data_IF_389816620068
#
_entry.id   IF_389816620068
#
_cell.length_a   1.000
_cell.length_b   1.000
_cell.length_c   1.000
_cell.angle_alpha   90.00
_cell.angle_beta   90.00
_cell.angle_gamma   90.00
#
_symmetry.space_group_name_H-M   'P 1'
#
loop_
_entity.id
_entity.type
_entity.pdbx_description
1 polymer ?
#
# COMPACT_ATOMS: atom_id res chain seq x y z
N UNK A 1 8.44 -14.98 16.36
CA UNK A 1 8.05 -13.17 15.81
C UNK A 1 6.82 -13.13 15.82
N UNK A 2 5.89 -13.83 14.30
CA UNK A 2 4.31 -13.86 14.57
C UNK A 2 3.36 -14.36 15.88
N UNK A 3 3.70 -15.10 16.40
CA UNK A 3 2.69 -15.24 17.73
C UNK A 3 2.89 -13.80 18.63
N UNK A 4 4.70 -13.14 18.25
CA UNK A 4 4.47 -12.24 19.75
C UNK A 4 3.81 -10.57 19.27
N UNK A 5 4.13 -10.68 17.49
CA UNK A 5 2.94 -9.50 17.03
C UNK A 5 1.44 -10.02 17.19
N UNK A 6 1.41 -11.04 17.43
CA UNK A 6 -0.30 -11.23 17.48
C UNK A 6 -0.81 -10.51 19.05
N UNK A 7 0.22 -12.07 20.17
CA UNK A 7 -0.19 -11.19 21.26
C UNK A 7 -0.18 -9.79 21.90
N UNK A 8 0.99 -9.20 21.55
CA UNK A 8 0.93 -7.72 21.32
C UNK A 8 -0.14 -6.66 20.93
N UNK A 9 -0.38 -7.35 19.71
CA UNK A 9 -1.60 -6.67 18.89
C UNK A 9 -3.14 -6.98 19.45
N UNK A 10 -3.56 -8.34 20.10
CA UNK A 10 -4.48 -8.59 20.89
C UNK A 10 -4.35 -7.96 22.84
N UNK A 11 -3.00 -7.70 23.02
CA UNK A 11 -3.53 -6.87 24.23
C UNK A 11 -3.47 -5.39 23.83
N UNK A 12 -2.88 -4.79 22.63
CA UNK A 12 -3.30 -3.01 22.15
C UNK A 12 -4.62 -3.29 21.98
N UNK A 13 -5.38 -3.99 21.09
CA UNK A 13 -6.37 -3.84 21.30
C UNK A 13 -7.40 -4.11 22.52
N UNK A 14 -7.11 -4.96 23.33
CA UNK A 14 -8.29 -4.95 24.24
C UNK A 14 -7.89 -3.63 25.35
N UNK A 15 -6.59 -3.24 25.35
CA UNK A 15 -6.36 -1.91 25.91
C UNK A 15 -7.28 -0.67 25.37
N UNK A 16 -7.40 -0.59 24.08
CA UNK A 16 -8.25 0.33 23.35
C UNK A 16 -9.65 0.28 23.56
N UNK A 17 -9.84 -0.71 23.48
CA UNK A 17 -11.61 -1.31 23.83
C UNK A 17 -11.87 -1.03 24.74
N UNK A 18 -10.93 -1.30 26.08
CA UNK A 18 -11.35 -1.32 27.68
C UNK A 18 -11.33 0.50 27.70
N UNK A 19 -10.37 1.10 27.30
CA UNK A 19 -9.93 2.84 27.76
C UNK A 19 -9.95 3.86 26.56
N UNK A 20 -10.23 3.51 25.21
CA UNK A 20 -10.53 4.15 24.26
C UNK A 20 -8.68 4.12 23.69
N UNK A 21 -8.66 5.02 23.03
CA UNK A 21 -8.16 5.66 21.84
C UNK A 21 -6.53 6.32 22.82
N UNK A 22 -6.85 6.96 24.25
CA UNK A 22 -6.09 7.42 25.03
C UNK A 22 -4.70 6.83 25.42
N UNK A 23 -5.34 5.28 25.44
CA UNK A 23 -4.23 4.51 26.23
C UNK A 23 -2.99 4.46 24.99
N UNK A 24 -3.14 4.72 23.68
CA UNK A 24 -1.88 4.59 22.73
C UNK A 24 -1.00 5.45 23.37
N UNK A 25 -0.98 6.83 24.21
CA UNK A 25 -0.42 7.56 24.57
C UNK A 25 0.85 7.03 26.00
N UNK A 26 0.40 6.50 26.58
CA UNK A 26 0.88 5.40 28.16
C UNK A 26 2.21 4.53 27.21
N UNK A 27 2.98 4.61 27.72
CA UNK A 27 5.05 3.86 27.69
C UNK A 27 4.69 2.73 26.93
N UNK A 28 3.92 1.65 28.21
CA UNK A 28 3.72 0.18 27.71
C UNK A 28 3.29 -0.09 26.63
N UNK A 29 1.95 1.07 25.86
CA UNK A 29 1.40 0.54 25.03
C UNK A 29 2.54 1.15 23.60
N UNK A 30 3.19 2.37 23.65
CA UNK A 30 4.16 2.19 22.65
C UNK A 30 5.29 1.46 22.39
N UNK A 31 5.58 1.08 24.10
CA UNK A 31 6.69 0.10 23.62
C UNK A 31 6.23 -1.59 22.77
N UNK A 32 4.60 -1.56 23.13
CA UNK A 32 4.11 -2.62 22.21
C UNK A 32 3.81 -2.26 20.93
N UNK A 33 3.65 -1.21 20.45
CA UNK A 33 3.06 -1.00 19.14
C UNK A 33 4.63 -1.10 18.69
N UNK A 34 6.28 -0.42 19.22
CA UNK A 34 6.88 -0.51 19.01
C UNK A 34 7.95 -2.05 18.42
N UNK A 35 7.30 -3.00 19.23
CA UNK A 35 7.81 -4.23 18.94
C UNK A 35 7.17 -5.07 17.58
N UNK A 36 6.01 -4.71 17.44
CA UNK A 36 4.70 -4.59 16.35
C UNK A 36 5.23 -4.47 14.98
N UNK A 37 6.30 -3.12 15.07
CA UNK A 37 6.93 -2.49 14.28
C UNK A 37 8.18 -3.44 13.42
N UNK A 38 8.90 -3.66 14.50
CA UNK A 38 10.45 -4.06 14.51
C UNK A 38 10.74 -5.61 13.91
N UNK A 39 9.03 -6.04 14.10
CA UNK A 39 8.96 -7.40 13.84
C UNK A 39 8.99 -7.33 12.37
N UNK A 40 7.77 -6.54 12.07
CA UNK A 40 7.70 -6.13 10.69
C UNK A 40 8.91 -5.39 10.07
N UNK A 41 9.70 -4.86 10.58
CA UNK A 41 11.15 -4.21 9.82
C UNK A 41 11.86 -5.41 9.61
N UNK A 42 12.58 -6.67 10.76
CA UNK A 42 13.23 -7.62 10.75
C UNK A 42 12.41 -8.62 9.54
N UNK A 43 11.02 -8.78 9.00
CA UNK A 43 10.20 -9.76 8.12
C UNK A 43 10.77 -8.89 6.77
N UNK A 44 10.60 -7.58 6.75
CA UNK A 44 11.48 -6.99 5.26
C UNK A 44 12.52 -6.73 5.39
N UNK A 45 13.23 -6.97 6.39
CA UNK A 45 14.80 -7.01 6.13
C UNK A 45 15.13 -8.04 5.43
N UNK A 46 14.23 -9.66 5.94
CA UNK A 46 14.90 -10.99 5.09
C UNK A 46 14.08 -11.11 4.10
N UNK A 47 13.26 -10.37 3.87
CA UNK A 47 12.41 -10.68 2.55
C UNK A 47 13.54 -10.30 1.63
N UNK A 48 13.80 -8.89 1.46
CA UNK A 48 14.71 -7.99 0.77
C UNK A 48 15.99 -8.71 0.81
N UNK A 49 16.49 -9.44 1.44
CA UNK A 49 17.70 -10.11 1.88
C UNK A 49 17.78 -11.32 0.90
N UNK A 50 16.82 -12.01 1.19
CA UNK A 50 16.85 -13.21 0.46
C UNK A 50 16.44 -13.29 -1.32
N UNK A 51 16.02 -12.04 -1.27
CA UNK A 51 15.54 -11.47 -2.75
C UNK A 51 17.22 -11.49 -3.50
N UNK A 52 18.31 -10.35 -2.91
CA UNK A 52 19.03 -9.93 -3.46
C UNK A 52 20.55 -11.29 -3.88
N UNK A 53 20.09 -12.16 -2.30
CA UNK A 53 20.91 -13.47 -2.74
C UNK A 53 20.12 -14.51 -4.00
N UNK A 54 19.33 -14.75 -3.85
CA UNK A 54 18.37 -15.43 -4.70
C UNK A 54 19.16 -15.09 -6.13
N UNK A 55 19.31 -13.81 -6.42
CA UNK A 55 19.94 -13.57 -7.66
C UNK A 55 21.52 -13.78 -8.17
N UNK A 56 22.06 -13.76 -6.91
CA UNK A 56 23.66 -14.22 -6.73
C UNK A 56 23.79 -15.55 -6.64
N UNK A 57 22.96 -16.39 -6.01
CA UNK A 57 23.29 -18.11 -5.62
C UNK A 57 22.44 -18.92 -6.40
N UNK A 58 21.72 -18.60 -6.64
CA UNK A 58 20.12 -19.65 -7.87
C UNK A 58 20.29 -20.54 -6.60
N UNK A 59 19.79 -20.42 -5.88
CA UNK A 59 19.00 -21.23 -4.89
C UNK A 59 17.54 -21.62 -4.98
N UNK A 60 17.67 -22.51 -5.48
CA UNK A 60 15.96 -23.44 -6.29
C UNK A 60 14.82 -23.29 -5.61
N UNK A 61 14.83 -23.29 -3.98
CA UNK A 61 14.02 -23.43 -2.91
C UNK A 61 13.25 -22.31 -2.33
N UNK A 62 14.49 -21.36 -2.79
CA UNK A 62 13.78 -19.96 -2.38
C UNK A 62 12.28 -19.63 -2.69
N UNK A 63 11.46 -19.88 -3.24
CA UNK A 63 10.38 -19.68 -3.77
C UNK A 63 9.30 -20.51 -2.97
N UNK A 64 9.77 -21.78 -2.58
CA UNK A 64 8.80 -22.51 -1.42
C UNK A 64 8.90 -21.95 0.10
N UNK A 65 10.10 -21.19 0.13
CA UNK A 65 10.37 -20.92 1.37
C UNK A 65 9.64 -19.83 1.50
N UNK A 66 9.89 -18.62 0.52
CA UNK A 66 8.41 -17.50 0.53
C UNK A 66 7.38 -18.10 0.80
N UNK A 67 6.65 -19.01 -0.11
CA UNK A 67 5.32 -19.53 0.05
C UNK A 67 4.71 -19.55 0.95
N UNK A 68 5.75 -20.31 1.91
CA UNK A 68 5.44 -21.21 3.38
C UNK A 68 5.13 -19.94 4.43
N UNK A 69 5.81 -18.95 4.32
CA UNK A 69 5.61 -17.66 4.83
C UNK A 69 4.78 -16.64 4.81
N UNK A 70 4.64 -16.40 3.60
CA UNK A 70 3.45 -15.54 3.36
C UNK A 70 1.71 -15.94 3.79
N UNK A 71 1.45 -16.83 3.67
CA UNK A 71 -0.45 -16.73 4.27
C UNK A 71 -0.33 -16.77 5.78
N UNK A 72 1.16 -17.29 6.82
CA UNK A 72 0.81 -16.91 8.13
C UNK A 72 1.30 -15.50 8.27
N UNK A 73 2.04 -15.00 7.68
CA UNK A 73 2.08 -13.54 7.89
C UNK A 73 0.86 -12.70 7.57
N UNK A 74 0.27 -13.04 6.48
CA UNK A 74 -1.10 -12.38 6.22
C UNK A 74 -1.93 -12.37 6.76
N UNK A 75 -2.53 -13.74 7.41
CA UNK A 75 -3.11 -13.64 8.49
C UNK A 75 -3.54 -13.13 9.51
N UNK A 76 -1.88 -12.88 9.94
CA UNK A 76 -1.60 -12.52 11.13
C UNK A 76 -1.80 -11.04 10.91
N UNK A 77 -0.93 -10.18 9.95
CA UNK A 77 -1.41 -8.60 9.90
C UNK A 77 -2.17 -7.75 8.89
N UNK A 78 -2.68 -9.02 8.10
CA UNK A 78 -3.89 -7.56 7.33
C UNK A 78 -4.95 -7.45 8.30
N UNK A 79 -5.69 -8.34 8.77
CA UNK A 79 -7.18 -8.57 9.42
C UNK A 79 -6.83 -8.07 11.02
N UNK A 80 -5.58 -8.03 11.50
CA UNK A 80 -5.71 -7.30 12.50
C UNK A 80 -4.83 -5.94 12.24
N UNK A 81 -4.27 -5.34 11.27
CA UNK A 81 -4.16 -4.15 10.45
C UNK A 81 -6.26 -3.57 10.35
N UNK A 82 -6.64 -4.17 9.32
CA UNK A 82 -7.92 -3.82 8.99
C UNK A 82 -9.20 -3.51 10.24
N UNK A 83 -8.74 -4.44 11.36
CA UNK A 83 -10.05 -3.85 12.75
C UNK A 83 -9.68 -3.20 13.24
N UNK A 84 -8.23 -2.41 13.61
CA UNK A 84 -7.85 -1.46 14.57
C UNK A 84 -8.34 -0.27 14.51
N UNK A 85 -8.54 0.63 14.95
CA UNK A 85 -8.62 1.83 14.96
C UNK A 85 -7.36 2.53 14.00
N UNK A 86 -7.83 3.85 13.36
CA UNK A 86 -6.94 4.85 12.70
C UNK A 86 -5.94 4.77 13.75
N UNK A 87 -5.79 5.32 14.54
CA UNK A 87 -4.26 5.44 15.55
C UNK A 87 -3.84 4.51 16.07
N UNK A 88 -4.04 3.26 15.71
CA UNK A 88 -3.26 1.96 16.12
C UNK A 88 -2.95 1.37 14.85
N UNK A 89 -3.37 1.40 13.43
CA UNK A 89 -2.81 1.04 12.68
C UNK A 89 -1.43 1.12 12.34
N UNK A 90 -0.32 0.21 12.21
CA UNK A 90 0.92 -0.03 12.14
C UNK A 90 1.35 0.99 10.24
N UNK A 91 1.66 1.77 9.97
CA UNK A 91 2.36 1.96 8.88
C UNK A 91 3.11 1.14 7.97
N UNK A 92 3.88 0.70 8.84
CA UNK A 92 4.62 -0.05 8.55
C UNK A 92 4.11 -1.63 7.81
N UNK A 93 2.89 -2.22 8.15
CA UNK A 93 2.10 -3.13 7.42
C UNK A 93 2.09 -2.86 5.86
N UNK A 94 1.60 -1.58 5.68
CA UNK A 94 1.50 -1.40 3.90
C UNK A 94 2.93 -1.21 3.48
N UNK A 95 3.81 -1.15 4.15
CA UNK A 95 5.68 -0.68 3.88
C UNK A 95 6.13 -2.27 3.43
N UNK A 96 5.75 -3.24 4.91
CA UNK A 96 5.99 -4.85 4.21
C UNK A 96 5.17 -5.48 3.40
N UNK A 97 3.80 -4.90 3.24
CA UNK A 97 3.19 -5.55 1.76
C UNK A 97 3.98 -4.59 0.32
N UNK A 98 4.33 -3.84 0.47
CA UNK A 98 5.26 -3.24 -0.43
C UNK A 98 6.14 -3.89 -0.89
N UNK A 99 7.26 -4.49 -0.02
CA UNK A 99 7.99 -4.54 -0.52
C UNK A 99 8.13 -6.46 -0.78
N UNK A 100 6.98 -7.13 0.05
CA UNK A 100 6.61 -8.39 -0.64
C UNK A 100 6.20 -9.08 -1.66
N UNK A 101 5.61 -7.72 -2.32
CA UNK A 101 4.77 -7.76 -3.81
C UNK A 101 6.07 -7.04 -5.10
N UNK A 102 6.93 -6.62 -4.63
CA UNK A 102 7.96 -5.81 -5.02
C UNK A 102 8.81 -7.30 -5.51
N UNK A 103 9.25 -7.88 -4.00
CA UNK A 103 10.39 -9.02 -4.17
C UNK A 103 9.62 -10.35 -5.18
N UNK A 104 7.91 -10.65 -4.82
CA UNK A 104 7.27 -12.06 -5.19
C UNK A 104 6.78 -11.14 -6.47
N UNK A 105 6.61 -10.21 -7.01
CA UNK A 105 5.80 -10.15 -8.29
C UNK A 105 4.15 -11.02 -8.82
N UNK A 106 4.54 -11.65 -9.63
CA UNK A 106 3.60 -12.35 -10.01
C UNK A 106 2.91 -13.24 -9.30
N UNK A 107 3.67 -14.04 -8.30
CA UNK A 107 3.41 -15.06 -7.48
C UNK A 107 3.12 -14.48 -6.47
N UNK A 108 2.23 -13.62 -5.96
CA UNK A 108 1.39 -12.90 -5.19
C UNK A 108 0.52 -12.46 -5.31
N UNK A 109 0.00 -12.68 -7.16
CA UNK A 109 -0.93 -11.92 -7.69
C UNK A 109 -2.52 -12.58 -7.04
N UNK A 110 -2.53 -13.88 -6.91
CA UNK A 110 -3.38 -13.97 -6.26
C UNK A 110 -3.95 -14.37 -4.58
N UNK A 111 -2.88 -13.26 -4.10
CA UNK A 111 -3.36 -12.60 -2.77
C UNK A 111 -3.97 -11.46 -2.80
N UNK A 112 -3.88 -10.58 -3.63
CA UNK A 112 -3.81 -9.05 -4.50
C UNK A 112 -5.11 -8.99 -4.11
N UNK A 113 -5.75 -9.21 -4.47
CA UNK A 113 -7.88 -9.02 -3.75
C UNK A 113 -7.67 -8.98 -2.11
N UNK A 114 -6.61 -9.97 -1.24
CA UNK A 114 -7.37 -10.02 -0.25
C UNK A 114 -6.17 -9.12 0.15
N UNK A 115 -5.09 -8.38 0.07
CA UNK A 115 -4.55 -7.34 0.74
C UNK A 115 -5.50 -5.86 0.06
N UNK A 116 -5.78 -5.90 -0.70
CA UNK A 116 -6.49 -4.77 -1.41
C UNK A 116 -7.77 -4.52 0.12
N UNK A 117 -8.44 -6.07 0.17
CA UNK A 117 -9.15 -5.87 1.05
C UNK A 117 -9.16 -5.49 2.41
N UNK A 118 -8.07 -5.89 2.64
CA UNK A 118 -7.69 -5.53 3.95
C UNK A 118 -7.20 -4.08 4.36
N UNK A 119 -6.48 -3.59 3.31
CA UNK A 119 -5.35 -1.94 3.62
C UNK A 119 -6.15 -1.35 2.56
N UNK A 120 -6.90 -1.50 1.91
CA UNK A 120 -6.86 -0.02 0.67
C UNK A 120 -7.78 0.67 1.64
N UNK A 121 -9.33 0.49 1.65
CA UNK A 121 -10.41 0.88 2.37
C UNK A 121 -9.86 1.92 3.62
N UNK A 122 -9.42 1.17 4.23
CA UNK A 122 -9.45 1.74 5.99
C UNK A 122 -8.33 2.48 6.24
N UNK A 123 -7.24 2.42 5.22
CA UNK A 123 -6.67 3.46 4.94
C UNK A 123 -6.70 4.95 4.12
N UNK A 124 -7.28 4.58 2.92
CA UNK A 124 -7.69 5.81 2.34
C UNK A 124 -8.92 6.33 3.17
N UNK A 125 -9.20 5.99 4.01
CA UNK A 125 -10.03 6.47 5.12
C UNK A 125 -9.78 7.29 6.11
N UNK A 126 -8.26 7.08 6.08
CA UNK A 126 -7.51 7.63 7.24
C UNK A 126 -7.00 8.77 7.03
N UNK A 127 -6.58 8.92 5.61
CA UNK A 127 -5.33 9.75 4.45
C UNK A 127 -6.67 10.75 3.97
N UNK A 128 -7.71 10.69 3.78
CA UNK A 128 -8.42 11.43 2.49
C UNK A 128 -8.90 12.65 3.37
N UNK A 129 -9.46 12.53 5.01
CA UNK A 129 -10.29 13.81 5.48
C UNK A 129 -9.34 15.06 5.79
N UNK A 130 -7.95 14.78 5.60
CA UNK A 130 -7.20 16.15 5.57
C UNK A 130 -5.68 15.90 4.86
N UNK A 131 -4.92 16.89 4.75
CA UNK A 131 -3.54 16.79 4.31
C UNK A 131 -2.43 16.85 5.06
N UNK A 132 -3.03 16.30 6.76
CA UNK A 132 -1.53 16.80 7.70
C UNK A 132 -1.92 15.34 8.37
N UNK A 133 -3.01 14.53 8.55
CA UNK A 133 -2.91 13.33 9.85
C UNK A 133 -2.10 12.52 9.17
N UNK A 134 -1.73 11.12 9.33
CA UNK A 134 -1.32 10.02 9.14
C UNK A 134 -0.05 9.86 7.83
N UNK A 135 1.29 10.87 7.62
CA UNK A 135 1.64 11.12 6.83
C UNK A 135 2.46 10.37 6.58
N UNK A 136 2.94 9.31 7.77
CA UNK A 136 3.88 8.14 7.37
C UNK A 136 2.47 7.06 6.60
N UNK A 137 1.42 7.21 6.98
CA UNK A 137 0.40 6.02 6.07
C UNK A 137 0.37 6.24 4.72
N UNK A 138 0.35 8.10 4.68
CA UNK A 138 -0.07 8.44 3.55
C UNK A 138 0.90 7.88 2.47
N UNK A 139 2.44 8.22 2.38
CA UNK A 139 3.38 7.53 1.92
C UNK A 139 3.64 6.00 1.25
N UNK A 140 3.26 5.52 2.69
CA UNK A 140 3.47 4.08 2.20
C UNK A 140 2.27 3.31 1.69
N UNK A 141 1.23 3.96 1.83
CA UNK A 141 -0.15 3.56 0.93
C UNK A 141 0.07 4.11 -0.22
N UNK A 142 0.54 4.99 -1.33
CA UNK A 142 0.88 5.60 -2.32
C UNK A 142 2.41 3.99 -2.77
N UNK A 143 3.30 4.00 -2.08
CA UNK A 143 4.03 3.44 -2.33
C UNK A 143 3.58 2.09 -2.36
N UNK A 144 2.93 1.32 -2.02
CA UNK A 144 2.04 -0.09 -2.05
C UNK A 144 1.25 -0.46 -3.41
N UNK A 145 0.28 1.06 -3.39
CA UNK A 145 -0.40 0.80 -4.92
C UNK A 145 0.46 1.28 -5.93
N UNK A 146 1.88 1.91 -5.79
CA UNK A 146 2.74 1.64 -6.99
C UNK A 146 2.98 0.21 -7.42
N UNK A 147 3.80 -0.46 -5.97
CA UNK A 147 4.18 -1.99 -6.19
C UNK A 147 3.22 -2.83 -6.87
N UNK A 148 1.96 -2.72 -6.50
CA UNK A 148 0.71 -3.31 -6.81
C UNK A 148 0.70 -3.37 -8.66
N UNK A 149 0.84 -1.95 -9.21
CA UNK A 149 0.38 -1.25 -10.32
C UNK A 149 1.86 -1.93 -11.40
N UNK A 150 3.03 -1.77 -10.54
CA UNK A 150 4.54 -2.33 -11.84
C UNK A 150 4.20 -3.98 -11.48
N UNK A 151 4.13 -4.80 -10.47
CA UNK A 151 4.72 -5.87 -10.11
C UNK A 151 3.36 -6.86 -10.21
N UNK A 152 2.10 -6.21 -10.00
CA UNK A 152 0.91 -7.05 -10.17
C UNK A 152 -0.24 -6.85 -11.26
N UNK A 153 0.13 -6.29 -11.87
CA UNK A 153 -1.10 -5.41 -13.24
C UNK A 153 -2.05 -6.59 -13.47
N UNK A 154 -1.53 -7.36 -13.66
CA UNK A 154 -3.02 -8.51 -14.08
C UNK A 154 -4.04 -8.64 -13.21
N UNK A 155 -3.34 -8.77 -11.35
CA UNK A 155 -4.49 -8.92 -10.56
C UNK A 155 -5.04 -7.96 -10.05
N UNK A 156 -4.55 -6.70 -10.54
CA UNK A 156 -5.43 -5.27 -10.47
C UNK A 156 -6.32 -5.54 -11.01
N UNK A 157 -6.64 -6.14 -12.60
CA UNK A 157 -7.37 -6.32 -13.48
C UNK A 157 -8.59 -6.79 -13.09
N UNK A 158 -8.06 -7.84 -11.89
CA UNK A 158 -9.04 -8.92 -11.57
C UNK A 158 -10.37 -8.12 -10.25
N UNK A 159 -10.09 -7.18 -9.99
CA UNK A 159 -11.10 -6.58 -8.94
C UNK A 159 -11.91 -6.01 -9.33
N UNK A 160 -12.78 -5.95 -8.72
CA UNK A 160 -14.41 -5.30 -8.90
C UNK A 160 -14.23 -3.86 -9.63
N UNK A 161 -14.74 -3.59 -10.73
CA UNK A 161 -14.76 -1.88 -11.34
C UNK A 161 -15.01 -0.83 -10.69
N UNK A 162 -15.74 -1.47 -9.54
CA UNK A 162 -15.94 0.05 -8.16
C UNK A 162 -14.67 0.14 -7.32
N UNK A 163 -14.07 -0.78 -7.12
CA UNK A 163 -13.09 -0.65 -6.29
C UNK A 163 -11.57 -0.05 -7.40
N UNK A 164 -11.48 -0.29 -8.48
CA UNK A 164 -10.87 -0.32 -9.20
C UNK A 164 -10.91 1.84 -9.59
N UNK A 165 -11.96 1.68 -9.62
CA UNK A 165 -12.21 3.27 -10.13
C UNK A 165 -11.73 4.02 -8.68
N UNK A 166 -12.16 3.47 -7.51
CA UNK A 166 -11.76 4.46 -5.82
C UNK A 166 -9.68 4.26 -5.97
N UNK A 167 -9.35 3.18 -7.10
CA UNK A 167 -7.73 3.21 -6.88
C UNK A 167 -7.14 4.63 -8.19
N UNK A 168 -8.23 4.80 -8.74
CA UNK A 168 -7.88 5.93 -9.43
C UNK A 168 -8.09 7.02 -8.91
N UNK A 169 -9.43 7.22 -8.27
CA UNK A 169 -9.79 8.47 -7.82
C UNK A 169 -8.77 9.09 -6.50
N UNK A 170 -7.87 7.79 -6.02
CA UNK A 170 -7.12 8.14 -4.97
C UNK A 170 -5.89 8.58 -5.55
N UNK A 171 -5.29 8.33 -6.63
CA UNK A 171 -3.90 8.83 -7.53
C UNK A 171 -4.41 10.44 -7.97
N UNK A 172 -5.69 10.32 -8.46
CA UNK A 172 -5.81 11.70 -8.49
C UNK A 172 -5.93 12.51 -7.45
N UNK A 173 -6.46 12.27 -6.11
CA UNK A 173 -6.52 13.11 -4.92
C UNK A 173 -4.40 13.01 -4.36
N UNK A 174 -3.84 12.03 -5.01
CA UNK A 174 -2.18 12.29 -4.42
C UNK A 174 -1.62 13.13 -5.69
N UNK A 175 -1.73 13.67 -6.44
CA UNK A 175 -1.16 14.43 -7.76
C UNK A 175 -1.65 15.94 -7.71
N UNK A 176 -3.14 15.82 -6.77
CA UNK A 176 -3.66 16.90 -6.37
C UNK A 176 -3.13 17.69 -4.72
N UNK A 177 -2.20 16.89 -4.44
CA UNK A 177 -2.22 16.79 -2.77
C UNK A 177 -1.09 18.50 -2.79
N UNK A 178 -1.34 19.33 -1.71
CA UNK A 178 -0.46 20.04 -1.20
C UNK A 178 1.44 19.64 -1.40
N UNK A 179 1.93 18.48 -0.88
CA UNK A 179 2.93 18.32 -0.64
C UNK A 179 3.72 18.02 -1.63
N UNK A 180 4.63 18.06 -2.19
CA UNK A 180 5.63 18.07 -3.07
C UNK A 180 6.19 16.14 -3.27
N UNK A 181 6.28 15.61 -2.07
CA UNK A 181 6.67 13.69 -2.37
C UNK A 181 5.74 13.22 -2.65
N UNK A 182 4.10 13.46 -1.90
CA UNK A 182 2.82 12.80 -2.48
C UNK A 182 2.52 13.45 -4.10
N UNK A 183 2.59 14.59 -4.24
CA UNK A 183 2.66 14.75 -5.96
C UNK A 183 3.14 14.37 -6.68
N UNK A 184 4.66 13.72 -6.56
CA UNK A 184 5.45 13.53 -7.35
C UNK A 184 5.31 11.49 -7.73
N UNK A 185 5.51 11.10 -6.01
CA UNK A 185 4.37 9.83 -6.54
C UNK A 185 3.02 9.52 -6.84
N UNK A 186 2.28 10.36 -6.59
CA UNK A 186 1.30 10.24 -7.60
C UNK A 186 0.76 10.30 -9.12
N UNK A 187 1.99 11.32 -9.73
CA UNK A 187 1.93 11.33 -10.82
C UNK A 187 2.89 9.84 -11.58
N UNK A 188 4.11 9.92 -10.68
CA UNK A 188 4.67 8.14 -11.03
C UNK A 188 3.51 7.30 -11.13
N UNK A 189 2.84 7.08 -10.33
CA UNK A 189 1.81 6.16 -10.22
C UNK A 189 1.00 6.21 -11.51
N UNK A 190 0.70 7.34 -12.22
CA UNK A 190 -0.46 7.35 -12.98
C UNK A 190 0.19 7.28 -14.59
N UNK A 191 1.73 7.84 -14.30
CA UNK A 191 2.89 7.16 -15.37
C UNK A 191 2.65 5.75 -15.37
N UNK A 192 3.31 5.27 -14.72
CA UNK A 192 2.76 3.66 -14.75
C UNK A 192 1.96 2.80 -14.48
N UNK A 193 0.46 3.52 -14.49
CA UNK A 193 -1.07 3.09 -14.88
C UNK A 193 -1.00 3.05 -16.68
N UNK A 194 -0.70 4.18 -16.72
CA UNK A 194 -1.04 4.64 -18.30
C UNK A 194 0.21 3.54 -19.24
N UNK A 195 1.10 3.72 -18.81
CA UNK A 195 2.08 2.85 -19.31
C UNK A 195 1.95 0.87 -19.14
N UNK A 196 1.28 0.78 -17.71
CA UNK A 196 0.55 -0.65 -17.85
C UNK A 196 -0.22 -1.19 -19.03
N UNK A 197 -1.70 0.10 -19.04
CA UNK A 197 -2.38 -0.03 -19.93
C UNK A 197 -2.27 0.00 -21.31
N UNK A 198 -1.05 0.69 -21.64
CA UNK A 198 -0.80 0.79 -23.26
C UNK A 198 0.29 -0.57 -23.57
N UNK A 199 1.09 -1.31 -22.41
CA UNK A 199 1.72 -2.65 -23.20
C UNK A 199 1.67 -4.10 -22.60
N UNK A 200 0.52 -4.06 -21.35
CA UNK A 200 0.41 -5.10 -21.02
C UNK A 200 -0.98 -5.97 -20.71
N UNK A 201 -1.47 -5.05 -21.68
CA UNK A 201 -2.78 -5.83 -21.67
C UNK A 201 -3.87 -5.61 -23.60
N UNK A 202 -4.66 -6.62 -23.36
CA UNK A 202 -5.31 -6.23 -25.38
C UNK A 202 -5.94 -4.78 -25.05
N UNK A 203 -5.72 -4.25 -26.45
CA UNK A 203 -6.21 -3.35 -27.25
C UNK A 203 -7.63 -2.45 -26.64
N UNK A 204 -8.86 -4.20 -26.64
CA UNK A 204 -10.22 -3.78 -26.25
C UNK A 204 -10.42 -3.34 -24.61
N UNK A 205 -9.03 -4.15 -23.93
CA UNK A 205 -9.25 -3.69 -22.43
C UNK A 205 -8.75 -2.30 -22.02
N UNK A 206 -8.08 -1.83 -23.38
CA UNK A 206 -6.97 -0.87 -22.71
C UNK A 206 -8.60 0.50 -23.40
N UNK A 207 -8.50 0.25 -24.32
CA UNK A 207 -9.52 1.57 -24.93
C UNK A 207 -11.08 1.45 -24.12
N UNK A 208 -11.25 0.50 -23.54
CA UNK A 208 -12.32 0.75 -22.18
C UNK A 208 -11.97 1.27 -21.25
N UNK A 209 -10.15 1.22 -20.93
CA UNK A 209 -9.92 2.17 -20.26
C UNK A 209 -10.09 3.61 -20.37
N UNK A 210 -9.44 3.84 -21.92
CA UNK A 210 -9.25 5.14 -21.97
C UNK A 210 -10.64 5.72 -21.85
N UNK A 211 -11.89 5.16 -22.71
CA UNK A 211 -13.10 5.39 -22.83
C UNK A 211 -13.50 6.10 -21.04
N UNK A 212 -13.22 5.14 -20.52
CA UNK A 212 -14.02 5.70 -19.08
C UNK A 212 -12.83 6.69 -18.04
N UNK A 213 -11.90 6.86 -18.53
CA UNK A 213 -10.97 7.65 -17.72
C UNK A 213 -10.06 8.72 -18.13
N UNK A 214 -9.67 9.09 -19.73
CA UNK A 214 -8.59 9.32 -20.49
C UNK A 214 -9.20 10.71 -19.88
N UNK A 215 -10.18 11.24 -20.73
CA UNK A 215 -10.53 12.61 -20.12
C UNK A 215 -10.80 13.21 -19.00
N UNK A 216 -11.11 12.20 -18.38
CA UNK A 216 -11.75 12.57 -16.54
C UNK A 216 -10.00 13.18 -16.32
N UNK A 217 -9.15 12.55 -15.93
CA UNK A 217 -7.68 12.24 -15.87
C UNK A 217 -6.95 13.76 -16.07
N UNK A 218 -7.12 13.46 -17.01
CA UNK A 218 -7.00 14.84 -18.28
C UNK A 218 -7.35 15.86 -18.00
N UNK A 219 -8.32 16.22 -17.52
CA UNK A 219 -8.72 17.83 -17.11
C UNK A 219 -8.08 17.38 -15.69
N UNK A 220 -7.97 16.70 -14.49
CA UNK A 220 -7.44 16.87 -13.46
C UNK A 220 -6.02 17.24 -13.89
N UNK A 221 -5.48 16.35 -13.89
CA UNK A 221 -3.82 17.01 -14.71
C UNK A 221 -3.74 18.59 -15.32
N UNK A 222 -4.45 18.62 -16.32
CA UNK A 222 -4.82 20.07 -16.63
C UNK A 222 -5.23 21.13 -15.17
N UNK A 223 -5.83 20.73 -14.64
CA UNK A 223 -5.77 21.66 -13.50
C UNK A 223 -4.77 21.94 -11.90
N UNK A 224 -4.27 20.91 -12.33
CA UNK A 224 -2.99 20.90 -11.30
C UNK A 224 -1.74 22.27 -12.25
N UNK A 225 -1.87 21.37 -13.75
CA UNK A 225 -0.72 22.08 -14.15
C UNK A 225 -1.00 23.89 -14.37
N UNK A 226 -2.33 24.05 -14.24
CA UNK A 226 -2.56 25.60 -14.68
C UNK A 226 -3.23 26.56 -12.83
N UNK A 227 -2.67 25.64 -11.92
CA UNK A 227 -2.57 26.15 -11.34
C UNK A 227 -1.38 26.52 -10.20
N UNK A 228 -1.20 27.94 -10.19
CA UNK A 228 0.35 28.42 -10.24
C UNK A 228 0.95 27.85 -8.30
N UNK A 229 0.15 27.68 -7.78
CA UNK A 229 0.57 26.72 -6.65
C UNK A 229 1.47 25.64 -6.38
N UNK A 230 -0.06 25.00 -7.31
CA UNK A 230 0.19 23.18 -7.54
C UNK A 230 1.59 22.93 -8.09
N UNK A 231 1.48 24.04 -9.34
CA UNK A 231 2.53 23.63 -10.47
C UNK A 231 4.43 24.08 -9.86
N UNK A 232 3.65 24.89 -8.90
CA UNK A 232 5.47 24.82 -8.18
C UNK A 232 5.82 23.82 -7.46
N UNK A 233 4.70 23.30 -6.36
CA UNK A 233 4.99 21.98 -5.86
C UNK A 233 5.82 20.72 -6.02
N UNK A 234 4.32 20.32 -8.05
CA UNK A 234 5.04 19.65 -8.65
C UNK A 234 6.38 19.71 -9.56
N UNK A 235 7.46 20.88 -9.22
CA UNK A 235 8.23 21.39 -9.41
C UNK A 235 8.38 21.74 -11.34
N UNK A 236 7.03 22.63 -11.55
CA UNK A 236 7.01 23.02 -12.61
C UNK A 236 7.34 24.68 -13.35
#
# INVERSE_FOLDING_TARGET
MLNVYKVTSENINSAVTLHGESVLKQPLIKCMRAVKTEVLRLINTWISTLSSISESARIPELPSIYMSFVPPLFDTVLFDYQRNVPSAREPEVLSACTVLITQMKEKVSEDVPKILDALFGCTLEMINKDFEDFPEHRINFFQFIRSIIVNCFTALMLIPPAQFTLIVDAIVWAFKHTTRNITEIGLEILDRLLDSFSTKVSPDMAQSFYQQYYLTILSHLLSVVTDSTMAQVAGW
#
